data_IF_916573130815
#
_entry.id   IF_916573130815
#
_cell.length_a   1.000
_cell.length_b   1.000
_cell.length_c   1.000
_cell.angle_alpha   90.00
_cell.angle_beta   90.00
_cell.angle_gamma   90.00
#
_symmetry.space_group_name_H-M   'P 1'
#
loop_
_entity.id
_entity.type
_entity.pdbx_description
1 polymer ?
#
# COMPACT_ATOMS: atom_id res chain seq x y z
N UNK A 1 12.91 19.41 17.88
CA UNK A 1 11.63 18.92 18.51
C UNK A 1 11.96 17.58 19.25
N UNK A 2 10.37 17.63 20.31
CA UNK A 2 10.89 16.50 20.59
C UNK A 2 10.58 15.03 20.34
N UNK A 3 10.86 14.20 20.89
CA UNK A 3 11.10 13.13 19.91
C UNK A 3 9.77 12.25 19.87
N UNK A 4 8.84 12.28 20.69
CA UNK A 4 7.32 12.05 20.99
C UNK A 4 6.82 12.92 19.50
N UNK A 5 7.20 14.01 19.91
CA UNK A 5 6.25 15.38 18.59
C UNK A 5 6.50 14.62 17.19
N UNK A 6 7.58 14.82 16.81
CA UNK A 6 8.25 13.54 15.73
C UNK A 6 7.39 12.47 15.60
N UNK A 7 7.60 11.47 16.32
CA UNK A 7 7.04 10.65 16.30
C UNK A 7 5.49 10.63 15.84
N UNK A 8 4.66 11.58 16.30
CA UNK A 8 3.53 11.29 16.39
C UNK A 8 3.19 12.14 15.01
N UNK A 9 3.79 12.85 14.56
CA UNK A 9 3.42 13.36 13.00
C UNK A 9 3.92 12.41 12.07
N UNK A 10 4.92 11.71 11.96
CA UNK A 10 5.26 10.76 11.28
C UNK A 10 4.41 9.68 11.37
N UNK A 11 3.84 9.46 12.45
CA UNK A 11 2.64 8.37 12.53
C UNK A 11 1.15 9.07 11.69
N UNK A 12 1.28 10.08 12.43
CA UNK A 12 -0.18 10.70 10.97
C UNK A 12 0.04 10.78 10.02
N UNK A 13 1.63 11.03 9.42
CA UNK A 13 1.54 11.48 7.90
C UNK A 13 1.20 10.01 7.24
N UNK A 14 2.03 8.84 7.96
CA UNK A 14 1.92 7.23 7.45
C UNK A 14 0.51 7.28 7.44
N UNK A 15 -0.12 7.44 8.30
CA UNK A 15 -2.05 7.07 8.21
C UNK A 15 -2.21 7.86 7.16
N UNK A 16 -2.57 8.56 6.97
CA UNK A 16 -2.79 9.90 6.40
C UNK A 16 -2.47 9.16 4.55
N UNK A 17 -1.26 8.44 4.31
CA UNK A 17 -0.48 8.45 3.07
C UNK A 17 -0.69 7.11 2.43
N UNK A 18 -0.74 6.34 4.02
CA UNK A 18 -0.69 4.86 3.28
C UNK A 18 -1.74 4.48 2.23
N UNK A 19 -3.48 4.70 2.53
CA UNK A 19 -4.38 4.87 2.14
C UNK A 19 -4.08 5.56 0.82
N UNK A 20 -3.78 6.40 0.56
CA UNK A 20 -3.71 7.18 -0.79
C UNK A 20 -2.40 6.89 -1.61
N UNK A 21 -2.94 6.86 -3.05
CA UNK A 21 -1.99 6.10 -4.05
C UNK A 21 -1.22 7.45 -4.21
N UNK A 22 -0.56 7.80 -2.98
CA UNK A 22 0.74 9.53 -3.44
C UNK A 22 2.08 8.96 -2.79
N UNK A 23 2.65 7.73 -2.25
CA UNK A 23 3.30 7.01 -1.55
C UNK A 23 3.81 7.58 -0.59
N UNK A 24 3.35 6.75 0.77
CA UNK A 24 3.90 7.11 1.79
C UNK A 24 5.44 7.07 2.14
N UNK A 25 6.15 6.10 1.67
CA UNK A 25 7.73 5.61 1.55
C UNK A 25 8.35 7.44 1.55
N UNK A 26 7.51 7.99 0.37
CA UNK A 26 8.15 9.38 -0.18
C UNK A 26 7.91 10.26 0.57
N UNK A 27 6.36 10.76 1.23
CA UNK A 27 6.23 11.19 2.35
C UNK A 27 6.84 11.42 3.47
N UNK A 28 7.51 9.56 4.03
CA UNK A 28 8.05 9.75 5.35
C UNK A 28 9.90 9.92 4.86
N UNK A 29 10.87 9.71 3.74
CA UNK A 29 11.77 10.10 3.45
C UNK A 29 11.90 11.50 3.36
N UNK A 30 10.87 12.22 2.97
CA UNK A 30 10.68 14.28 3.10
C UNK A 30 10.85 14.88 4.32
N UNK A 31 9.88 14.05 5.10
CA UNK A 31 9.55 14.87 6.41
C UNK A 31 10.66 14.44 7.40
N UNK A 32 11.35 13.26 7.19
CA UNK A 32 12.42 12.33 8.27
C UNK A 32 13.63 13.45 8.11
N UNK A 33 13.72 14.55 7.32
CA UNK A 33 14.81 15.42 6.39
C UNK A 33 14.31 16.51 7.23
N UNK A 34 13.20 16.80 8.11
CA UNK A 34 12.95 18.07 8.88
C UNK A 34 12.53 17.39 10.11
N UNK A 35 11.99 16.02 10.41
CA UNK A 35 11.80 16.04 11.70
C UNK A 35 12.32 15.14 12.49
N UNK A 36 13.77 14.57 12.09
CA UNK A 36 14.76 14.22 12.40
C UNK A 36 14.51 11.94 11.58
N UNK A 37 15.77 11.81 11.07
CA UNK A 37 15.87 10.72 10.90
C UNK A 37 15.09 9.05 11.41
N UNK A 38 14.37 8.70 11.15
CA UNK A 38 13.58 7.27 11.67
C UNK A 38 14.93 5.81 11.20
N UNK A 39 14.63 4.81 12.17
CA UNK A 39 15.05 3.62 11.67
C UNK A 39 13.99 3.21 10.82
N UNK A 40 14.16 2.10 10.10
CA UNK A 40 13.47 1.54 9.04
C UNK A 40 12.22 0.64 10.31
N UNK A 41 13.07 0.26 11.06
CA UNK A 41 12.33 -0.81 12.04
C UNK A 41 10.73 0.38 12.71
N UNK A 42 10.96 1.64 12.83
CA UNK A 42 10.10 2.72 13.44
C UNK A 42 8.90 2.48 11.94
N UNK A 43 9.68 2.74 10.92
CA UNK A 43 8.50 3.07 10.03
C UNK A 43 7.74 1.60 9.12
N UNK A 44 8.69 0.69 9.68
CA UNK A 44 7.74 -0.41 9.71
C UNK A 44 6.76 -0.60 10.82
N UNK A 45 7.06 -0.25 11.75
CA UNK A 45 6.05 -0.33 13.20
C UNK A 45 4.63 0.82 12.99
N UNK A 46 5.09 1.65 12.12
CA UNK A 46 3.61 2.65 12.11
C UNK A 46 3.19 2.57 11.09
N UNK A 47 3.20 1.82 9.72
CA UNK A 47 2.70 1.01 8.87
C UNK A 47 1.86 -0.33 9.29
N UNK A 48 2.37 -0.72 10.27
CA UNK A 48 1.91 -1.46 10.75
C UNK A 48 0.54 -1.15 11.59
N UNK A 49 0.48 0.21 12.45
CA UNK A 49 -0.73 0.44 12.59
C UNK A 49 -2.26 1.07 11.09
N UNK A 50 -1.03 1.55 10.32
CA UNK A 50 -2.81 1.70 8.92
C UNK A 50 -2.85 0.41 8.60
N UNK A 51 -1.76 -0.83 8.74
CA UNK A 51 -2.64 -2.23 8.62
C UNK A 51 -3.60 -2.34 9.32
N UNK A 52 -3.23 -2.62 11.06
CA UNK A 52 -4.28 -2.59 11.96
C UNK A 52 -5.79 -1.54 11.54
N UNK A 53 -5.51 -0.26 11.15
CA UNK A 53 -6.73 0.61 10.91
C UNK A 53 -7.58 -0.14 10.12
N UNK A 54 -7.03 -0.53 8.88
CA UNK A 54 -7.85 -1.09 7.62
C UNK A 54 -8.58 -2.61 8.27
N UNK A 55 -8.03 -3.39 8.76
CA UNK A 55 -8.28 -4.61 9.60
C UNK A 55 -9.50 -4.56 10.15
N UNK A 56 -9.44 -2.74 11.28
CA UNK A 56 -10.82 -2.78 11.83
C UNK A 56 -11.96 -2.29 11.20
N UNK A 57 -11.35 -1.37 10.11
CA UNK A 57 -12.51 -0.72 9.47
C UNK A 57 -13.64 -2.04 8.55
N UNK A 58 -12.53 -2.60 7.94
CA UNK A 58 -12.48 -4.04 7.11
C UNK A 58 -13.16 -5.17 8.15
N UNK A 59 -13.37 -5.42 9.43
CA UNK A 59 -13.54 -6.53 10.18
C UNK A 59 -14.61 -7.71 9.88
N UNK A 60 -15.65 -6.82 9.51
CA UNK A 60 -16.45 -7.43 9.19
C UNK A 60 -16.50 -8.90 7.92
N UNK A 61 -16.24 -7.62 7.00
CA UNK A 61 -15.78 -7.98 5.30
C UNK A 61 -14.60 -9.33 6.11
N UNK A 62 -13.81 -9.17 6.54
CA UNK A 62 -12.39 -10.31 6.75
C UNK A 62 -13.02 -11.13 7.85
N UNK A 63 -13.80 -10.98 8.82
CA UNK A 63 -14.53 -12.03 9.44
C UNK A 63 -15.57 -13.43 8.28
N UNK A 64 -16.09 -12.32 7.80
CA UNK A 64 -17.02 -13.04 6.80
C UNK A 64 -16.01 -13.59 5.48
N UNK A 65 -14.87 -13.77 5.45
CA UNK A 65 -13.88 -14.29 4.26
C UNK A 65 -13.66 -15.42 5.47
N UNK A 66 -12.70 -15.10 6.22
CA UNK A 66 -12.11 -16.13 7.05
C UNK A 66 -13.25 -17.42 7.41
N UNK A 67 -14.27 -17.36 7.74
CA UNK A 67 -14.97 -17.96 8.69
C UNK A 67 -16.19 -18.63 7.67
N UNK A 68 -16.31 -17.60 6.41
CA UNK A 68 -17.40 -18.27 5.41
C UNK A 68 -16.81 -18.98 4.37
N UNK A 69 -15.71 -19.46 4.24
CA UNK A 69 -14.80 -20.31 3.20
C UNK A 69 -16.01 -21.54 2.77
N UNK A 70 -17.07 -22.12 3.34
CA UNK A 70 -18.17 -22.92 3.03
C UNK A 70 -18.68 -22.40 1.58
N UNK A 71 -18.98 -21.20 1.52
CA UNK A 71 -18.80 -19.96 0.13
C UNK A 71 -18.72 -20.04 -1.01
N UNK A 72 -18.80 -20.71 -2.09
CA UNK A 72 -18.45 -20.54 -3.35
C UNK A 72 -17.55 -19.21 -3.61
N UNK A 73 -18.56 -17.95 -3.90
CA UNK A 73 -18.20 -16.25 -3.82
C UNK A 73 -17.23 -16.03 -2.89
N UNK A 74 -17.20 -16.56 -1.82
CA UNK A 74 -16.20 -15.99 -0.48
C UNK A 74 -14.63 -16.96 -1.02
N UNK A 75 -14.93 -18.01 -1.52
CA UNK A 75 -13.54 -19.24 -1.78
C UNK A 75 -13.44 -18.25 -3.32
N UNK A 76 -13.80 -17.70 -3.97
CA UNK A 76 -13.22 -17.47 -5.42
C UNK A 76 -12.83 -16.37 -5.33
N UNK A 77 -13.48 -15.14 -4.05
CA UNK A 77 -12.91 -13.94 -3.93
C UNK A 77 -11.59 -13.65 -3.12
N UNK A 78 -11.40 -14.70 -2.27
CA UNK A 78 -9.78 -15.31 -1.48
C UNK A 78 -9.32 -15.48 -2.24
N UNK A 79 -9.61 -16.55 -3.34
CA UNK A 79 -8.03 -16.80 -4.28
C UNK A 79 -8.03 -15.97 -5.13
N UNK A 80 -8.55 -14.56 -5.34
CA UNK A 80 -8.32 -13.60 -6.28
C UNK A 80 -7.29 -12.48 -5.36
N UNK A 81 -7.93 -12.56 -3.91
CA UNK A 81 -6.88 -12.02 -3.12
C UNK A 81 -5.31 -12.28 -3.02
N UNK A 82 -5.69 -13.75 -3.10
CA UNK A 82 -4.15 -14.99 -2.99
C UNK A 82 -3.58 -14.83 -3.76
N UNK A 83 -3.96 -14.68 -5.09
CA UNK A 83 -3.24 -14.98 -6.58
C UNK A 83 -2.93 -13.20 -6.73
N UNK A 84 -3.26 -12.06 -6.50
CA UNK A 84 -2.81 -10.87 -6.65
C UNK A 84 -1.80 -10.92 -5.65
N UNK A 85 -1.79 -11.22 -4.47
CA UNK A 85 -0.79 -11.08 -3.58
C UNK A 85 0.78 -12.10 -4.09
N UNK A 86 0.28 -13.39 -4.63
CA UNK A 86 1.47 -14.34 -4.78
C UNK A 86 1.86 -13.80 -6.12
N UNK A 87 1.47 -12.78 -7.07
CA UNK A 87 2.11 -12.32 -7.66
C UNK A 87 3.19 -10.77 -7.37
N UNK A 88 1.99 -9.97 -6.37
CA UNK A 88 3.32 -9.37 -5.84
C UNK A 88 4.18 -9.66 -5.15
N UNK A 89 4.15 -10.36 -4.49
CA UNK A 89 5.03 -11.36 -3.53
C UNK A 89 6.11 -11.92 -4.42
N UNK A 90 6.50 -12.68 -5.24
CA UNK A 90 6.97 -13.25 -6.21
C UNK A 90 8.11 -12.29 -6.68
N UNK A 91 7.16 -11.06 -7.63
CA UNK A 91 7.62 -10.13 -8.33
C UNK A 91 8.56 -9.36 -7.19
N UNK A 92 8.71 -9.25 -6.00
CA UNK A 92 9.14 -8.57 -4.90
C UNK A 92 10.55 -9.19 -4.53
N UNK A 93 10.09 -10.45 -4.61
CA UNK A 93 11.02 -11.87 -4.02
C UNK A 93 12.16 -11.59 -5.35
N UNK A 94 11.79 -11.43 -5.99
CA UNK A 94 13.05 -11.70 -7.67
C UNK A 94 13.81 -10.66 -7.60
N UNK A 95 13.28 -9.60 -7.24
CA UNK A 95 13.43 -7.85 -7.54
C UNK A 95 14.71 -7.65 -6.45
N UNK A 96 14.08 -8.15 -5.16
CA UNK A 96 14.98 -8.42 -3.64
C UNK A 96 16.47 -9.15 -4.03
N UNK A 97 16.06 -10.14 -4.06
CA UNK A 97 17.25 -10.89 -4.75
C UNK A 97 17.76 -10.86 -5.82
N UNK A 98 17.51 -10.24 -6.36
CA UNK A 98 18.75 -9.40 -7.81
C UNK A 98 18.92 -8.18 -7.20
N UNK A 99 19.07 -7.72 -6.06
CA UNK A 99 19.88 -6.98 -5.15
C UNK A 99 19.50 -5.46 -5.03
N UNK A 100 18.45 -5.49 -5.59
CA UNK A 100 17.41 -4.31 -5.90
C UNK A 100 17.28 -3.68 -4.46
N UNK A 101 17.64 -2.04 -3.62
CA UNK A 101 16.96 -1.85 -2.51
C UNK A 101 16.18 -0.49 -2.94
N UNK A 102 15.73 0.01 -2.04
CA UNK A 102 14.74 0.96 -2.28
C UNK A 102 16.02 2.21 -2.00
N UNK A 103 16.48 3.20 -2.91
CA UNK A 103 16.73 4.00 -2.80
C UNK A 103 16.68 5.15 -1.46
N UNK A 104 17.32 5.28 -0.64
CA UNK A 104 17.34 6.51 0.39
C UNK A 104 17.49 7.78 -0.06
N UNK A 105 17.66 8.01 -1.34
CA UNK A 105 17.38 9.17 -2.07
C UNK A 105 16.03 10.13 -2.80
N UNK A 106 15.70 11.31 -2.71
CA UNK A 106 14.31 11.89 -2.87
C UNK A 106 14.00 11.60 -4.62
N UNK A 107 15.24 11.41 -5.37
CA UNK A 107 15.20 11.54 -7.00
C UNK A 107 14.53 9.97 -7.06
N UNK A 108 14.32 9.12 -7.01
CA UNK A 108 13.93 8.03 -7.35
C UNK A 108 12.21 7.74 -7.24
N UNK A 109 12.49 8.27 -6.08
CA UNK A 109 11.14 8.53 -5.28
C UNK A 109 9.98 9.32 -6.33
N UNK A 110 11.15 10.50 -6.45
CA UNK A 110 9.79 11.46 -7.22
C UNK A 110 9.62 10.91 -8.47
N UNK A 111 10.37 10.22 -9.27
CA UNK A 111 10.37 9.45 -10.51
C UNK A 111 9.18 8.15 -10.54
N UNK A 112 9.45 7.90 -9.33
CA UNK A 112 8.28 6.89 -9.25
C UNK A 112 6.60 7.61 -9.22
N UNK A 113 6.55 8.74 -8.44
CA UNK A 113 5.58 9.54 -7.53
C UNK A 113 4.68 9.41 -9.11
N UNK A 114 5.57 10.66 -10.05
CA UNK A 114 5.41 11.10 -11.48
C UNK A 114 5.19 10.12 -12.54
N UNK A 115 5.62 8.73 -12.65
CA UNK A 115 5.15 7.92 -13.40
C UNK A 115 3.62 7.81 -12.71
N UNK A 116 4.22 7.27 -11.64
CA UNK A 116 2.99 6.41 -10.95
C UNK A 116 1.22 7.44 -11.16
N UNK A 117 1.73 8.88 -10.88
CA UNK A 117 0.69 9.58 -11.12
C UNK A 117 0.19 9.86 -12.56
N UNK A 118 1.17 9.69 -13.88
CA UNK A 118 0.90 9.46 -15.08
C UNK A 118 -0.17 8.35 -15.39
N UNK A 119 0.02 7.35 -15.19
CA UNK A 119 -0.13 6.03 -15.05
C UNK A 119 -1.69 5.96 -14.57
N UNK A 120 -1.81 6.48 -13.44
CA UNK A 120 -2.98 6.64 -12.93
C UNK A 120 -4.07 7.60 -13.50
N UNK A 121 -3.80 8.30 -14.85
CA UNK A 121 -4.94 9.08 -15.33
C UNK A 121 -4.51 8.60 -16.80
N UNK A 122 -4.07 7.84 -17.23
CA UNK A 122 -3.96 6.94 -18.02
C UNK A 122 -4.84 5.73 -18.11
N UNK A 123 -4.86 4.84 -16.47
CA UNK A 123 -5.40 3.65 -16.68
C UNK A 123 -7.26 4.90 -16.54
N UNK A 124 -7.41 6.04 -15.70
CA UNK A 124 -8.76 6.20 -15.50
C UNK A 124 -9.42 6.46 -17.06
N UNK A 125 -8.27 7.01 -17.72
CA UNK A 125 -8.98 7.57 -19.08
C UNK A 125 -9.42 6.10 -19.81
N UNK A 126 -8.98 5.05 -19.68
CA UNK A 126 -9.27 3.63 -19.93
C UNK A 126 -10.52 3.25 -19.55
N UNK A 127 -10.56 3.39 -18.48
CA UNK A 127 -11.44 2.96 -16.99
C UNK A 127 -12.54 3.09 -17.10
N UNK A 128 -12.45 4.61 -17.75
CA UNK A 128 -13.75 5.46 -17.64
C UNK A 128 -14.48 5.19 -18.80
N UNK A 129 -14.33 4.91 -20.35
CA UNK A 129 -15.01 3.94 -20.87
C UNK A 129 -15.79 2.88 -20.36
N UNK A 130 -15.25 1.99 -19.78
CA UNK A 130 -15.99 0.42 -19.40
C UNK A 130 -17.29 0.61 -18.12
N UNK A 131 -18.16 0.08 -18.47
CA UNK A 131 -19.58 -0.13 -17.66
C UNK A 131 -18.87 -0.47 -15.83
N UNK A 132 -19.14 0.35 -15.36
CA UNK A 132 -19.88 0.15 -13.48
C UNK A 132 -19.61 -1.33 -13.41
N UNK A 133 -19.05 -2.03 -12.53
CA UNK A 133 -18.64 -3.29 -11.90
C UNK A 133 -18.66 -2.94 -10.56
N UNK A 134 -19.50 -4.04 -9.93
CA UNK A 134 -19.27 -3.57 -8.46
C UNK A 134 -18.81 -5.70 -8.06
N UNK A 135 -18.62 -6.21 -9.02
CA UNK A 135 -17.97 -7.61 -8.92
C UNK A 135 -16.71 -7.58 -9.19
N UNK A 136 -15.61 -7.86 -8.34
CA UNK A 136 -14.30 -8.35 -9.40
C UNK A 136 -14.33 -9.81 -9.69
N UNK A 137 -13.60 -9.81 -11.33
CA UNK A 137 -13.67 -10.65 -12.38
C UNK A 137 -12.43 -11.04 -12.26
N UNK A 138 -12.18 -12.30 -12.86
CA UNK A 138 -11.24 -12.89 -13.11
C UNK A 138 -10.00 -12.03 -14.31
N UNK A 139 -10.68 -11.42 -15.12
CA UNK A 139 -10.54 -11.09 -16.17
C UNK A 139 -10.32 -9.53 -15.60
N UNK A 140 -9.44 -8.53 -15.54
CA UNK A 140 -9.61 -6.88 -15.78
C UNK A 140 -10.28 -6.65 -17.23
#
# INVERSE_FOLDING_TARGET
>A
MSDLISALLLGILEGLTEFLPISSTGHLLIAEQWLGRRSDFFNIVIQAGAILAICLALRQKLWTLATGLGQRDNRDYVLKIGVAFLVTAVVGLIVRKAGWQLPETVQPVAWALLIGGLWMLVAEHFAGKLPERDVVTWKV
#
